data_IF_307472572404
#
_entry.id   IF_307472572404
#
_cell.length_a   1.000
_cell.length_b   1.000
_cell.length_c   1.000
_cell.angle_alpha   90.00
_cell.angle_beta   90.00
_cell.angle_gamma   90.00
#
_symmetry.space_group_name_H-M   'P 1'
#
loop_
_entity.id
_entity.type
_entity.pdbx_description
1 polymer ?
#
# COMPACT_ATOMS: atom_id res chain seq x y z
N UNK A 1 21.67 -20.59 4.71
CA UNK A 1 22.14 -19.86 5.95
C UNK A 1 21.28 -20.58 7.22
N UNK A 2 22.15 -21.10 8.40
CA UNK A 2 21.43 -21.40 9.04
C UNK A 2 20.30 -20.71 10.14
N UNK A 3 19.48 -21.52 10.23
CA UNK A 3 18.63 -20.33 11.30
C UNK A 3 18.74 -21.49 12.69
N UNK A 4 19.07 -20.37 13.80
CA UNK A 4 18.76 -20.91 15.27
C UNK A 4 17.40 -20.48 15.43
N UNK A 5 16.28 -21.20 15.63
CA UNK A 5 15.10 -20.94 17.04
C UNK A 5 15.50 -21.01 18.44
N UNK A 6 14.99 -20.17 18.81
CA UNK A 6 15.17 -20.31 20.73
C UNK A 6 14.22 -19.69 21.09
N UNK A 7 13.97 -20.51 22.36
CA UNK A 7 12.48 -19.63 23.10
C UNK A 7 12.57 -18.88 24.23
N UNK A 8 14.24 -18.77 24.22
CA UNK A 8 14.72 -18.05 25.30
C UNK A 8 16.18 -17.88 25.34
N UNK A 9 16.59 -16.36 25.19
CA UNK A 9 18.06 -16.41 25.25
C UNK A 9 18.73 -15.55 26.67
N UNK A 10 19.44 -16.31 27.76
CA UNK A 10 19.85 -15.93 28.32
C UNK A 10 21.26 -15.42 28.49
N UNK A 11 22.20 -14.34 29.22
CA UNK A 11 23.24 -14.42 29.52
C UNK A 11 23.63 -15.34 29.64
N UNK A 12 25.03 -15.57 29.33
CA UNK A 12 25.95 -16.69 29.90
C UNK A 12 26.66 -16.71 31.32
N UNK A 13 26.45 -16.11 32.04
CA UNK A 13 26.42 -15.38 33.36
C UNK A 13 25.71 -14.21 33.76
N UNK A 14 25.37 -14.87 34.81
CA UNK A 14 24.22 -14.10 35.50
C UNK A 14 24.88 -12.98 36.29
N UNK A 15 23.68 -11.66 35.58
CA UNK A 15 23.95 -10.54 35.99
C UNK A 15 24.48 -9.67 34.70
N UNK A 16 25.15 -10.48 33.86
CA UNK A 16 25.27 -9.44 32.61
C UNK A 16 24.23 -9.89 31.65
N UNK A 17 24.19 -8.38 30.76
CA UNK A 17 23.14 -8.14 30.09
C UNK A 17 23.41 -9.03 28.70
N UNK A 18 22.42 -9.58 27.59
CA UNK A 18 22.12 -10.31 26.58
C UNK A 18 22.87 -8.76 25.43
N UNK A 19 23.57 -8.73 24.94
CA UNK A 19 24.03 -7.94 23.82
C UNK A 19 23.16 -8.81 22.49
N UNK A 20 21.73 -8.32 22.01
CA UNK A 20 21.33 -8.82 20.54
C UNK A 20 21.68 -7.81 19.76
N UNK A 21 22.22 -8.11 18.80
CA UNK A 21 22.40 -7.75 17.71
C UNK A 21 20.87 -7.40 16.99
N UNK A 22 20.44 -6.75 16.80
CA UNK A 22 18.90 -6.67 16.29
C UNK A 22 18.89 -5.74 14.75
N UNK A 23 19.41 -6.60 13.45
CA UNK A 23 19.27 -6.25 12.22
C UNK A 23 18.28 -5.11 11.84
N UNK A 24 18.01 -4.37 12.32
CA UNK A 24 16.93 -3.01 11.68
C UNK A 24 15.90 -2.92 12.98
N UNK A 25 16.68 -1.90 13.63
CA UNK A 25 16.02 -1.35 14.85
C UNK A 25 16.10 0.22 14.35
N UNK A 26 15.44 0.24 13.18
CA UNK A 26 15.16 1.52 12.98
C UNK A 26 13.96 2.38 13.40
N UNK A 27 13.88 3.26 14.09
CA UNK A 27 12.88 3.98 14.83
C UNK A 27 12.57 4.68 13.15
N UNK A 28 11.19 4.43 13.29
CA UNK A 28 10.52 5.63 12.01
C UNK A 28 10.70 4.53 10.98
N UNK A 29 11.22 3.63 10.72
CA UNK A 29 11.14 2.49 9.73
C UNK A 29 9.97 2.66 8.90
N UNK A 30 8.66 3.06 8.89
CA UNK A 30 8.01 3.19 8.15
C UNK A 30 7.68 4.26 7.22
N UNK A 31 7.47 4.08 5.77
CA UNK A 31 7.53 5.13 5.49
C UNK A 31 6.71 5.71 4.92
N UNK A 32 5.50 5.34 5.12
CA UNK A 32 3.84 5.59 5.58
C UNK A 32 3.91 6.27 5.85
N UNK A 33 3.14 7.77 5.71
CA UNK A 33 2.35 8.51 6.54
C UNK A 33 0.68 8.14 6.68
N UNK A 34 0.23 7.89 7.63
CA UNK A 34 -0.69 7.40 7.95
C UNK A 34 -1.23 6.30 8.09
N UNK A 35 -0.15 5.40 7.84
CA UNK A 35 -0.37 3.99 7.26
C UNK A 35 -1.48 3.10 8.40
N UNK A 36 -1.87 3.51 9.30
CA UNK A 36 -3.20 2.98 9.74
C UNK A 36 -4.36 3.57 10.27
N UNK A 37 -4.44 4.99 9.02
CA UNK A 37 -5.66 5.10 8.83
C UNK A 37 -6.43 6.12 9.41
N UNK A 38 -5.67 7.03 10.97
CA UNK A 38 -6.24 6.81 11.80
C UNK A 38 -6.17 8.66 11.91
N UNK A 39 -5.64 9.41 10.63
CA UNK A 39 -5.72 11.28 10.24
C UNK A 39 -7.02 10.99 9.57
N UNK A 40 -7.58 11.92 9.49
CA UNK A 40 -8.79 12.04 8.16
C UNK A 40 -9.25 13.70 8.95
N UNK A 41 -8.47 14.88 8.23
CA UNK A 41 -8.49 16.46 8.73
C UNK A 41 -10.19 16.74 7.71
N UNK A 42 -9.74 16.15 6.38
CA UNK A 42 -10.88 16.52 5.58
C UNK A 42 -12.32 16.08 5.87
N UNK A 43 -12.46 15.34 6.85
CA UNK A 43 -13.39 14.41 7.07
C UNK A 43 -13.81 12.87 7.17
N UNK A 44 -14.77 12.23 7.31
CA UNK A 44 -14.65 10.64 7.49
C UNK A 44 -15.19 10.16 6.26
N UNK A 45 -16.12 11.13 5.56
CA UNK A 45 -17.25 10.18 4.24
C UNK A 45 -16.73 10.91 3.24
N UNK A 46 -16.28 10.84 1.96
CA UNK A 46 -16.22 11.11 0.81
C UNK A 46 -17.37 10.77 -0.14
N UNK A 47 -17.56 11.88 -1.05
CA UNK A 47 -18.76 10.70 -2.38
C UNK A 47 -18.96 11.75 -3.52
N UNK A 48 -18.65 11.56 -4.77
CA UNK A 48 -18.86 12.19 -5.73
C UNK A 48 -17.79 13.07 -6.62
N UNK A 49 -16.27 12.74 -6.23
CA UNK A 49 -15.03 13.12 -7.12
C UNK A 49 -14.97 12.56 -7.55
N UNK A 50 -13.83 12.45 -8.45
CA UNK A 50 -12.92 11.66 -9.00
C UNK A 50 -11.57 12.04 -8.47
N UNK A 51 -10.53 11.65 -8.54
CA UNK A 51 -8.95 11.85 -8.11
C UNK A 51 -9.13 12.96 -6.57
N UNK A 52 -9.71 12.69 -5.74
CA UNK A 52 -9.55 13.61 -4.30
C UNK A 52 -8.61 12.93 -3.08
N UNK A 53 -7.67 13.31 -2.46
CA UNK A 53 -7.17 13.44 -1.14
C UNK A 53 -8.29 12.97 -0.52
N UNK A 54 -8.75 11.97 0.14
CA UNK A 54 -9.90 11.67 1.23
C UNK A 54 -9.36 11.30 2.59
N UNK A 55 -8.79 10.35 3.03
CA UNK A 55 -7.95 10.11 4.38
C UNK A 55 -6.40 10.73 4.20
N UNK A 56 -5.39 11.46 5.12
CA UNK A 56 -4.50 12.09 5.04
C UNK A 56 -3.57 11.21 4.16
N UNK A 57 -2.84 12.07 2.87
CA UNK A 57 -2.14 11.29 2.48
C UNK A 57 -2.64 9.81 1.37
N UNK A 58 -3.57 9.50 1.51
CA UNK A 58 -4.21 9.07 0.62
C UNK A 58 -5.36 9.17 -0.14
N UNK A 59 -5.21 9.04 -1.67
CA UNK A 59 -6.25 9.65 -2.58
C UNK A 59 -7.04 8.18 -3.05
N UNK A 60 -7.71 8.57 -3.08
CA UNK A 60 -8.91 7.50 -3.86
C UNK A 60 -9.17 8.24 -5.38
N UNK A 61 -9.14 7.54 -6.67
CA UNK A 61 -9.22 8.08 -7.84
C UNK A 61 -9.86 6.89 -8.70
N UNK A 62 -11.01 7.93 -9.34
CA UNK A 62 -11.90 7.06 -9.89
C UNK A 62 -12.05 7.65 -11.72
N UNK A 63 -12.15 6.99 -12.38
CA UNK A 63 -12.16 7.19 -14.19
C UNK A 63 -13.39 6.48 -14.61
N UNK A 64 -14.51 6.64 -15.56
CA UNK A 64 -15.21 6.66 -16.16
C UNK A 64 -16.71 5.95 -15.90
N UNK A 65 -16.20 5.92 -14.48
CA UNK A 65 -17.57 5.31 -13.40
C UNK A 65 -18.70 5.89 -13.65
N UNK A 66 -19.68 4.38 -14.06
CA UNK A 66 -21.35 5.44 -14.18
C UNK A 66 -21.63 6.26 -12.79
N UNK A 67 -21.35 5.62 -11.75
CA UNK A 67 -21.72 6.14 -10.49
C UNK A 67 -19.83 5.94 -9.32
N UNK A 68 -19.41 7.00 -9.26
CA UNK A 68 -18.14 7.86 -8.48
C UNK A 68 -18.32 6.94 -7.15
N UNK A 69 -16.85 6.12 -6.85
CA UNK A 69 -17.25 5.09 -5.68
C UNK A 69 -17.02 6.02 -4.30
N UNK A 70 -16.89 5.79 -3.64
CA UNK A 70 -17.32 6.45 -1.70
C UNK A 70 -15.88 5.70 -1.43
N UNK A 71 -15.76 6.97 -0.17
CA UNK A 71 -14.64 6.73 0.75
C UNK A 71 -15.07 6.92 1.57
N UNK A 72 -14.73 5.98 3.00
CA UNK A 72 -15.01 6.33 4.11
C UNK A 72 -13.22 5.77 5.26
N UNK A 73 -13.36 6.84 6.06
CA UNK A 73 -12.62 6.18 7.66
C UNK A 73 -13.83 5.46 8.16
N UNK A 74 -13.76 4.07 8.12
CA UNK A 74 -14.71 3.26 8.63
C UNK A 74 -13.94 2.74 9.67
N UNK A 75 -14.43 2.02 10.58
CA UNK A 75 -14.03 1.50 11.65
C UNK A 75 -13.36 0.21 11.62
N UNK A 76 -12.50 -0.73 12.33
CA UNK A 76 -12.00 -1.79 12.01
C UNK A 76 -12.55 -2.44 13.24
N UNK A 77 -13.52 -3.41 13.28
CA UNK A 77 -14.16 -4.23 15.12
C UNK A 77 -14.10 -5.47 14.62
N UNK A 78 -13.20 -5.88 13.75
CA UNK A 78 -13.01 -7.58 13.98
C UNK A 78 -11.85 -8.35 12.96
N UNK A 79 -11.57 -9.72 13.33
CA UNK A 79 -10.79 -10.26 12.03
C UNK A 79 -9.12 -9.91 12.93
N UNK A 80 -8.34 -10.31 11.80
CA UNK A 80 -6.61 -9.87 12.22
C UNK A 80 -6.99 -8.62 11.86
N UNK A 81 -6.79 -7.81 10.98
CA UNK A 81 -6.49 -6.57 11.54
C UNK A 81 -6.84 -6.01 12.86
N UNK A 82 -7.91 -6.16 13.23
CA UNK A 82 -8.34 -5.35 14.87
C UNK A 82 -7.26 -6.44 15.72
N UNK A 83 -6.98 -7.92 15.83
CA UNK A 83 -6.05 -8.51 16.94
C UNK A 83 -4.74 -8.34 16.62
N UNK A 84 -4.42 -7.08 15.42
CA UNK A 84 -3.00 -6.56 15.04
C UNK A 84 -3.31 -5.17 15.69
N UNK A 85 -4.46 -4.62 16.28
CA UNK A 85 -4.19 -3.38 16.83
C UNK A 85 -4.90 -2.30 16.22
N UNK A 86 -5.09 -2.33 14.37
CA UNK A 86 -5.70 -1.89 13.81
C UNK A 86 -7.30 -1.14 14.42
N UNK A 87 -7.43 -0.37 14.58
CA UNK A 87 -9.13 0.16 14.86
C UNK A 87 -9.70 0.85 13.79
N UNK A 88 -9.17 1.90 12.43
CA UNK A 88 -9.37 2.40 11.45
C UNK A 88 -8.73 1.52 10.16
N UNK A 89 -9.91 2.22 9.18
CA UNK A 89 -9.48 1.51 7.41
C UNK A 89 -9.59 2.89 6.59
N UNK A 90 -9.34 2.30 5.05
CA UNK A 90 -9.75 3.40 4.28
C UNK A 90 -10.32 2.61 4.08
N UNK A 91 -11.84 2.57 3.33
CA UNK A 91 -13.13 1.83 2.63
C UNK A 91 -13.51 2.14 1.68
N UNK A 92 -13.35 1.56 0.66
CA UNK A 92 -13.41 2.26 -0.50
C UNK A 92 -14.66 1.32 -0.84
N UNK A 93 -16.41 2.07 -1.45
CA UNK A 93 -17.15 1.63 -1.63
C UNK A 93 -17.93 1.94 -3.19
N UNK A 94 -17.77 0.57 -3.79
CA UNK A 94 -18.20 0.76 -5.23
C UNK A 94 -19.90 1.60 -5.50
N UNK A 95 -19.51 2.25 -6.15
CA UNK A 95 -21.05 2.88 -7.17
C UNK A 95 -22.09 1.77 -8.19
N UNK A 96 -23.19 1.92 -8.48
CA UNK A 96 -23.44 1.29 -9.06
C UNK A 96 -23.31 1.08 -10.37
N UNK A 97 -22.73 0.21 -11.16
CA UNK A 97 -21.98 0.79 -12.39
C UNK A 97 -23.20 -0.26 -13.37
N UNK A 98 -24.05 0.80 -14.27
CA UNK A 98 -25.22 0.31 -14.65
C UNK A 98 -24.35 -0.42 -16.30
N UNK A 99 -23.59 0.38 -16.77
CA UNK A 99 -22.69 0.32 -18.30
C UNK A 99 -22.20 -1.39 -18.02
N UNK A 100 -22.16 -1.53 -16.83
CA UNK A 100 -20.65 -2.45 -16.83
C UNK A 100 -19.52 -2.41 -16.65
N UNK A 101 -18.91 -3.12 -17.03
CA UNK A 101 -17.02 -2.77 -16.81
C UNK A 101 -16.54 -2.24 -18.12
N UNK A 102 -16.57 -1.00 -18.34
CA UNK A 102 -15.44 -0.41 -19.53
C UNK A 102 -13.75 -0.55 -19.68
N UNK A 103 -13.60 -0.69 -20.34
CA UNK A 103 -11.71 -0.47 -21.12
C UNK A 103 -11.28 0.68 -20.44
N UNK A 104 -11.61 1.74 -20.33
CA UNK A 104 -10.96 2.95 -19.39
C UNK A 104 -11.70 3.35 -17.87
N UNK A 105 -12.05 2.47 -17.56
CA UNK A 105 -12.92 2.61 -15.97
C UNK A 105 -11.69 2.02 -14.84
N UNK A 106 -11.55 2.94 -13.89
CA UNK A 106 -10.31 2.33 -12.86
C UNK A 106 -11.07 3.10 -11.69
N UNK A 107 -10.39 2.63 -9.98
CA UNK A 107 -11.33 2.33 -8.92
C UNK A 107 -9.78 2.00 -8.20
N UNK A 108 -8.87 3.24 -7.68
CA UNK A 108 -7.90 3.10 -7.32
C UNK A 108 -7.49 3.74 -5.65
N UNK A 109 -6.94 3.00 -4.65
CA UNK A 109 -6.00 4.04 -3.94
C UNK A 109 -4.92 4.12 -4.33
N UNK A 110 -4.76 5.41 -4.18
CA UNK A 110 -3.30 5.91 -4.42
C UNK A 110 -2.38 6.56 -3.45
N UNK A 111 -1.32 6.25 -3.28
CA UNK A 111 -0.28 6.51 -2.17
C UNK A 111 1.06 7.31 -2.90
N UNK A 112 1.41 8.20 -2.29
CA UNK A 112 2.81 9.24 -2.72
C UNK A 112 3.55 9.27 -1.85
N UNK A 113 4.90 8.99 -2.06
CA UNK A 113 5.73 9.15 -1.33
C UNK A 113 6.67 10.28 -1.68
N UNK A 114 7.69 11.00 -1.25
CA UNK A 114 8.44 11.80 -1.88
C UNK A 114 9.26 11.43 -2.03
N UNK A 115 10.50 11.57 -3.47
CA UNK A 115 11.58 11.29 -3.62
C UNK A 115 12.75 11.50 -2.68
N UNK A 116 12.31 12.36 -1.46
CA UNK A 116 13.62 12.63 -0.76
C UNK A 116 13.47 11.59 0.54
N UNK A 117 12.17 11.14 1.09
CA UNK A 117 12.08 10.18 1.92
C UNK A 117 12.41 8.87 1.23
N UNK A 118 12.14 8.36 -0.04
CA UNK A 118 12.73 7.20 -0.47
C UNK A 118 14.83 7.34 -0.88
N UNK A 119 15.05 8.58 -0.98
CA UNK A 119 17.06 8.67 -1.43
C UNK A 119 17.17 8.71 -0.09
N UNK A 120 16.62 8.91 1.07
CA UNK A 120 16.92 9.55 2.85
C UNK A 120 16.46 7.75 3.31
N UNK A 121 16.26 6.98 2.77
CA UNK A 121 15.43 6.07 3.28
C UNK A 121 16.26 4.74 4.11
N UNK A 122 18.23 4.93 3.31
CA UNK A 122 18.67 3.88 3.40
C UNK A 122 18.79 2.81 2.75
N UNK A 123 17.73 3.06 1.82
CA UNK A 123 17.50 1.71 0.86
C UNK A 123 18.46 1.54 -0.39
N UNK A 124 19.28 0.75 -1.08
CA UNK A 124 20.09 0.78 -1.74
C UNK A 124 19.09 0.39 -3.20
N UNK A 125 18.33 1.71 -3.83
CA UNK A 125 17.53 1.18 -4.29
C UNK A 125 17.95 0.84 -6.17
N UNK A 126 19.42 0.82 -6.31
CA UNK A 126 19.61 0.79 -7.78
C UNK A 126 20.95 -0.90 -7.58
N UNK A 127 20.46 -1.46 -6.58
CA UNK A 127 20.87 -2.88 -6.08
C UNK A 127 19.68 -3.81 -5.97
N UNK A 128 19.65 -4.75 -6.98
CA UNK A 128 18.77 -5.93 -6.75
C UNK A 128 19.11 -6.77 -5.89
N UNK A 129 20.01 -6.76 -5.36
CA UNK A 129 20.49 -7.36 -3.53
C UNK A 129 19.58 -6.46 -2.03
N UNK A 130 19.11 -5.30 -2.26
CA UNK A 130 18.57 -4.50 -1.76
C UNK A 130 17.50 -4.40 -1.52
N UNK A 131 16.62 -4.24 -0.75
CA UNK A 131 14.94 -4.47 -0.55
C UNK A 131 14.23 -3.61 0.03
N UNK A 132 13.15 -3.65 -0.01
CA UNK A 132 12.12 -2.87 0.24
C UNK A 132 11.25 -4.11 0.84
N UNK A 133 10.01 -4.25 1.83
CA UNK A 133 8.86 -4.41 1.57
C UNK A 133 7.88 -3.57 2.04
N UNK A 134 6.49 -4.70 1.23
CA UNK A 134 5.59 -3.54 1.52
C UNK A 134 4.35 -4.51 2.42
N UNK A 135 3.52 -3.78 2.76
CA UNK A 135 2.77 -5.16 4.29
C UNK A 135 1.84 -4.08 4.06
N UNK A 136 0.91 -4.57 4.41
CA UNK A 136 -0.56 -4.02 4.78
C UNK A 136 -1.92 -4.96 4.96
N UNK A 137 -2.55 -4.83 5.51
CA UNK A 137 -4.25 -5.60 6.00
C UNK A 137 -5.19 -5.18 4.85
N UNK A 138 -5.46 -6.05 3.81
CA UNK A 138 -6.93 -5.59 3.18
C UNK A 138 -8.17 -6.54 3.06
N UNK A 139 -9.58 -6.07 3.01
CA UNK A 139 -10.63 -7.08 3.06
C UNK A 139 -11.32 -6.37 1.84
N UNK A 140 -12.18 -7.08 0.97
CA UNK A 140 -12.88 -7.41 0.29
C UNK A 140 -13.91 -7.96 0.07
N UNK A 141 -15.82 -7.71 0.12
CA UNK A 141 -16.65 -7.84 0.29
C UNK A 141 -16.62 -8.72 -1.14
N UNK A 142 -15.74 -8.62 -2.64
CA UNK A 142 -15.80 -10.12 -3.13
C UNK A 142 -14.52 -10.62 -3.20
N UNK A 143 -14.92 -12.34 -3.48
CA UNK A 143 -13.54 -13.07 -3.63
C UNK A 143 -12.75 -12.79 -4.90
N UNK A 144 -11.98 -12.46 -5.24
CA UNK A 144 -11.03 -12.00 -6.38
C UNK A 144 -9.40 -11.63 -5.62
N UNK A 145 -8.50 -11.56 -6.60
CA UNK A 145 -7.39 -10.74 -6.66
C UNK A 145 -6.89 -9.32 -7.00
N UNK A 146 -6.81 -8.90 -6.31
CA UNK A 146 -6.59 -7.21 -6.70
C UNK A 146 -4.80 -6.66 -7.22
N UNK A 147 -4.50 -6.29 -8.45
CA UNK A 147 -3.51 -5.63 -8.57
C UNK A 147 -3.37 -4.84 -7.70
N UNK A 148 -1.11 -4.83 -7.30
CA UNK A 148 -0.83 -3.60 -6.59
C UNK A 148 0.45 -3.29 -7.55
N UNK A 149 0.61 -1.96 -7.84
CA UNK A 149 1.35 -1.52 -8.70
C UNK A 149 2.36 -0.15 -7.73
N UNK A 150 3.44 -0.85 -7.75
CA UNK A 150 3.87 0.17 -7.31
C UNK A 150 5.12 1.18 -8.15
N UNK A 151 5.26 2.60 -8.74
CA UNK A 151 5.71 3.19 -9.41
C UNK A 151 6.95 4.31 -9.58
N UNK A 152 7.89 4.34 -9.90
CA UNK A 152 8.90 5.76 -9.91
C UNK A 152 8.76 6.35 -10.54
N UNK A 153 8.26 7.74 -9.84
CA UNK A 153 8.50 9.28 -10.81
C UNK A 153 9.63 10.16 -11.38
N UNK A 154 10.74 9.61 -10.91
CA UNK A 154 11.93 10.39 -11.13
C UNK A 154 12.89 9.26 -12.68
N UNK A 155 13.36 10.23 -13.05
CA UNK A 155 13.82 9.19 -14.05
C UNK A 155 12.92 8.86 -14.97
N UNK A 156 13.50 8.07 -15.87
CA UNK A 156 12.65 7.12 -16.80
C UNK A 156 12.11 6.40 -15.64
N UNK A 157 10.72 6.42 -15.94
CA UNK A 157 9.60 5.87 -14.76
C UNK A 157 9.44 4.22 -15.05
N UNK A 158 9.65 3.50 -13.84
CA UNK A 158 9.67 2.34 -13.64
C UNK A 158 8.38 1.32 -13.01
N UNK A 159 7.81 0.72 -13.54
CA UNK A 159 6.71 0.14 -12.48
C UNK A 159 7.20 -1.40 -12.27
N UNK A 160 6.79 -1.67 -10.93
CA UNK A 160 6.43 -3.10 -10.45
C UNK A 160 5.25 -3.51 -9.79
N UNK A 161 4.90 -4.57 -10.92
CA UNK A 161 3.62 -5.25 -10.89
C UNK A 161 3.51 -6.45 -9.75
N UNK A 162 2.06 -6.52 -8.77
CA UNK A 162 1.86 -7.51 -7.95
C UNK A 162 0.76 -7.49 -7.79
N UNK A 163 0.24 -8.79 -7.11
CA UNK A 163 -1.07 -9.26 -7.03
C UNK A 163 -1.22 -9.45 -5.35
N UNK A 164 -2.76 -9.06 -4.91
CA UNK A 164 -2.90 -9.68 -3.47
C UNK A 164 -3.04 -10.94 -3.03
N UNK A 165 -2.75 -11.84 -4.47
CA UNK A 165 -3.30 -13.58 -4.30
C UNK A 165 -4.76 -13.41 -3.96
N UNK A 166 -5.32 -14.30 -4.41
CA UNK A 166 -6.63 -14.41 -3.96
C UNK A 166 -7.29 -14.49 -2.86
N UNK A 167 -8.23 -13.60 -3.04
CA UNK A 167 -8.79 -13.03 -1.32
C UNK A 167 -10.00 -13.71 -1.70
N UNK A 168 -10.48 -14.13 0.02
CA UNK A 168 -11.69 -14.87 0.39
C UNK A 168 -12.99 -13.60 1.07
N UNK A 169 -13.77 -13.40 0.54
CA UNK A 169 -15.05 -12.57 0.72
C UNK A 169 -14.76 -12.16 2.28
N UNK A 170 -14.84 -11.04 2.50
CA UNK A 170 -15.33 -10.28 3.95
C UNK A 170 -14.10 -10.83 5.16
N UNK A 171 -12.79 -11.04 4.41
CA UNK A 171 -11.68 -11.73 5.36
C UNK A 171 -10.44 -11.05 5.66
N UNK A 172 -10.10 -10.35 6.46
CA UNK A 172 -8.73 -9.26 6.50
C UNK A 172 -7.63 -10.35 6.39
N UNK A 173 -6.84 -9.84 5.51
CA UNK A 173 -5.54 -11.02 4.90
C UNK A 173 -4.62 -9.95 4.87
N UNK A 174 -3.44 -10.67 5.76
CA UNK A 174 -2.31 -9.61 5.26
C UNK A 174 -1.62 -9.68 4.32
N UNK A 175 -0.66 -8.94 3.33
CA UNK A 175 -0.47 -8.67 2.43
C UNK A 175 0.82 -8.68 2.27
N UNK A 176 2.10 -9.44 2.17
CA UNK A 176 3.52 -8.93 2.19
C UNK A 176 3.89 -9.00 0.91
N UNK A 177 4.79 -8.24 0.28
CA UNK A 177 5.49 -8.06 -0.90
C UNK A 177 6.94 -7.34 -0.52
N UNK A 178 8.11 -8.28 -0.71
CA UNK A 178 9.78 -8.14 -0.81
C UNK A 178 9.76 -7.54 -2.47
N UNK A 179 10.20 -6.34 -2.19
CA UNK A 179 10.43 -5.33 -3.60
C UNK A 179 12.10 -5.35 -3.76
N UNK A 180 12.68 -5.65 -4.40
CA UNK A 180 14.46 -5.87 -4.91
C UNK A 180 14.34 -3.91 -5.52
N UNK A 181 15.83 -3.49 -5.06
CA UNK A 181 15.95 -2.57 -5.89
C UNK A 181 16.29 -2.84 -7.60
N UNK A 182 16.52 -2.14 -8.38
CA UNK A 182 16.94 -2.03 -9.40
C UNK A 182 17.86 -1.25 -10.47
N UNK A 183 18.81 -0.89 -11.13
CA UNK A 183 19.37 -0.39 -11.89
C UNK A 183 18.94 0.84 -12.51
N UNK A 184 17.83 1.07 -12.85
CA UNK A 184 17.01 1.82 -13.54
C UNK A 184 16.04 2.80 -12.61
N UNK A 185 16.35 2.65 -11.27
CA UNK A 185 15.41 3.23 -10.63
C UNK A 185 16.45 4.53 -10.47
N UNK A 186 15.76 6.06 -10.28
CA UNK A 186 16.04 7.11 -10.07
C UNK A 186 15.17 7.75 -8.59
N UNK A 187 15.79 8.29 -7.98
CA UNK A 187 14.96 9.68 -6.57
C UNK A 187 15.92 10.04 -6.75
N UNK A 188 15.01 12.02 -6.99
CA UNK A 188 15.70 12.98 -7.05
C UNK A 188 16.46 13.66 -5.89
N UNK A 189 15.86 12.91 -4.51
CA UNK A 189 16.45 13.76 -2.97
C UNK A 189 15.10 14.97 -3.07
N UNK A 190 14.04 14.73 -3.10
CA UNK A 190 13.07 16.55 -3.35
C UNK A 190 11.92 16.22 -3.24
N UNK A 191 11.01 16.76 -3.03
CA UNK A 191 9.67 16.88 -2.02
C UNK A 191 8.53 16.79 -3.54
N UNK A 192 9.40 16.18 -4.57
CA UNK A 192 8.33 15.63 -5.47
C UNK A 192 7.68 14.40 -5.24
N UNK A 193 6.96 14.00 -6.43
CA UNK A 193 6.47 12.41 -6.23
C UNK A 193 7.79 11.58 -6.38
N UNK A 194 8.40 11.15 -5.15
CA UNK A 194 9.42 9.75 -5.97
C UNK A 194 8.88 8.35 -6.58
N UNK A 195 7.93 8.02 -5.70
CA UNK A 195 7.07 6.48 -5.75
C UNK A 195 6.00 6.44 -5.06
N UNK A 196 5.21 6.13 -6.10
CA UNK A 196 3.49 6.29 -5.82
C UNK A 196 3.17 4.67 -5.94
N UNK A 197 2.37 4.62 -4.82
CA UNK A 197 1.54 3.27 -4.69
C UNK A 197 0.09 3.11 -5.21
N UNK A 198 0.46 2.23 -5.76
CA UNK A 198 -2.06 1.58 -5.96
C UNK A 198 -2.24 0.63 -5.75
N UNK A 199 -3.37 0.19 -5.15
CA UNK A 199 -4.00 -0.27 -4.99
C UNK A 199 -5.12 -1.06 -5.81
N UNK A 200 -5.47 -1.50 -6.59
CA UNK A 200 -6.22 -1.02 -7.61
C UNK A 200 -7.58 -2.38 -7.47
N UNK A 201 -8.61 -1.11 -6.95
CA UNK A 201 -9.95 -2.28 -6.60
C UNK A 201 -10.61 -2.50 -8.18
N UNK A 202 -10.11 -1.74 -9.44
CA UNK A 202 -10.44 -1.99 -10.74
C UNK A 202 -9.74 -1.30 -11.34
N UNK A 203 -9.40 -1.90 -12.68
CA UNK A 203 -8.49 -1.27 -13.44
C UNK A 203 -8.98 -1.75 -15.19
N UNK A 204 -9.64 -0.81 -16.17
CA UNK A 204 -9.92 -1.50 -17.04
C UNK A 204 -9.08 -1.58 -18.46
N UNK A 205 -9.01 -2.58 -19.58
CA UNK A 205 -8.37 -3.15 -20.23
C UNK A 205 -7.38 -1.52 -20.63
N UNK A 206 -7.40 -0.71 -21.25
CA UNK A 206 -6.99 0.62 -21.54
C UNK A 206 -5.72 0.87 -20.81
N UNK A 207 -5.31 0.43 -19.28
CA UNK A 207 -4.14 0.58 -18.56
C UNK A 207 -3.71 -0.83 -18.07
N UNK A 208 -3.95 -1.64 -18.73
CA UNK A 208 -4.02 -3.17 -18.39
C UNK A 208 -2.87 -3.94 -19.13
N UNK A 209 -2.46 -5.01 -19.47
CA UNK A 209 -1.04 -5.93 -20.24
C UNK A 209 -2.01 -7.41 -19.70
N UNK A 210 -2.50 -7.96 -20.67
CA UNK A 210 -2.50 -8.93 -20.29
C UNK A 210 -1.07 -9.93 -20.05
N UNK A 211 -1.10 -10.69 -19.07
CA UNK A 211 -0.04 -11.69 -18.63
C UNK A 211 1.02 -10.58 -18.53
N UNK A 212 1.15 -9.62 -17.75
CA UNK A 212 1.98 -8.52 -17.02
C UNK A 212 2.90 -9.17 -16.74
N UNK A 213 4.56 -9.43 -16.64
CA UNK A 213 5.04 -9.85 -15.72
C UNK A 213 4.85 -9.01 -14.13
N UNK A 214 5.25 -10.16 -13.33
CA UNK A 214 4.68 -9.91 -11.58
C UNK A 214 6.05 -9.94 -11.12
N UNK A 215 6.60 -9.13 -10.11
CA UNK A 215 7.20 -9.02 -9.29
C UNK A 215 8.93 -8.71 -9.72
N UNK A 216 8.44 -8.11 -11.00
CA UNK A 216 9.38 -7.56 -12.25
C UNK A 216 9.37 -6.04 -12.08
N UNK A 217 10.99 -5.26 -11.93
CA UNK A 217 10.73 -4.15 -12.50
C UNK A 217 10.66 -4.24 -14.11
N UNK A 218 9.89 -3.11 -14.73
CA UNK A 218 9.96 -2.55 -16.30
C UNK A 218 9.74 -1.48 -16.21
N UNK A 219 10.29 -0.92 -17.55
CA UNK A 219 9.84 0.74 -18.00
C UNK A 219 8.03 0.98 -17.83
N UNK A 220 7.74 1.81 -17.49
CA UNK A 220 6.41 2.02 -17.25
C UNK A 220 5.44 2.27 -18.65
N UNK A 221 4.26 1.80 -18.92
CA UNK A 221 3.54 2.51 -19.49
C UNK A 221 2.22 2.86 -19.46
N UNK A 222 1.25 3.19 -20.11
CA UNK A 222 -0.11 3.93 -19.78
C UNK A 222 -1.16 2.36 -19.71
N UNK A 223 -0.55 1.46 -20.42
CA UNK A 223 -1.12 0.20 -19.94
C UNK A 223 -0.37 -0.80 -19.29
N UNK A 224 0.58 -0.81 -18.32
CA UNK A 224 1.23 -1.43 -17.28
C UNK A 224 0.66 -1.08 -15.67
N UNK A 225 -0.64 -0.53 -15.33
CA UNK A 225 -0.96 -0.53 -14.47
C UNK A 225 -1.52 -1.55 -13.57
N UNK A 226 -1.79 -2.96 -14.13
CA UNK A 226 -2.18 -4.31 -13.84
C UNK A 226 -1.81 -5.34 -14.59
N UNK A 227 -2.14 -6.27 -14.88
CA UNK A 227 -2.16 -7.46 -15.66
C UNK A 227 -4.01 -7.62 -15.19
N UNK A 228 -4.39 -8.42 -16.53
CA UNK A 228 -6.00 -7.91 -17.01
C UNK A 228 -6.39 -8.72 -15.73
N UNK A 229 -7.68 -7.98 -15.24
CA UNK A 229 -8.33 -8.13 -13.61
C UNK A 229 -9.73 -9.06 -13.96
N UNK A 230 -10.46 -9.39 -13.14
CA UNK A 230 -11.76 -9.90 -12.94
C UNK A 230 -12.65 -8.72 -12.94
N UNK A 231 -13.80 -7.78 -13.48
CA UNK A 231 -14.79 -6.77 -13.03
C UNK A 231 -15.68 -7.45 -12.18
N UNK A 232 -15.59 -8.36 -11.16
CA UNK A 232 -16.37 -8.93 -10.80
C UNK A 232 -17.04 -8.22 -9.60
N UNK A 233 -15.75 -7.71 -8.54
CA UNK A 233 -15.60 -6.40 -7.58
C UNK A 233 -16.63 -5.23 -7.71
N UNK A 234 -15.91 -4.77 -9.55
CA UNK A 234 -16.49 -3.37 -9.72
C UNK A 234 -18.31 -3.47 -10.33
N UNK A 235 -18.71 -4.59 -10.66
CA UNK A 235 -19.75 -4.51 -10.90
C UNK A 235 -20.87 -5.03 -9.81
N UNK A 236 -20.16 -5.31 -8.95
CA UNK A 236 -21.10 -5.62 -7.86
C UNK A 236 -21.18 -4.64 -7.40
N UNK A 237 -22.89 -3.82 -7.08
CA UNK A 237 -22.71 -2.57 -6.73
C UNK A 237 -22.87 -2.58 -5.12
N UNK A 238 -22.60 -1.50 -4.62
CA UNK A 238 -21.76 -1.16 -2.79
C UNK A 238 -20.73 -2.45 -2.68
N UNK A 239 -19.94 -2.62 -3.67
CA UNK A 239 -18.71 -3.78 -3.60
C UNK A 239 -17.66 -3.03 -2.22
N UNK A 240 -17.03 -3.11 -1.51
CA UNK A 240 -16.08 -3.11 -0.68
C UNK A 240 -14.85 -3.44 -0.67
N UNK A 241 -13.73 -2.57 -0.84
CA UNK A 241 -12.58 -2.62 -0.52
C UNK A 241 -11.65 -1.76 1.04
N UNK A 242 -11.32 -2.65 1.60
CA UNK A 242 -11.10 -1.99 3.22
C UNK A 242 -9.37 -2.14 3.18
N UNK A 243 -8.62 -0.96 3.62
CA UNK A 243 -7.13 -1.07 3.68
C UNK A 243 -6.74 -0.65 4.97
N UNK A 244 -6.20 -1.04 5.52
CA UNK A 244 -5.52 -0.48 6.79
C UNK A 244 -4.10 -1.05 6.99
N UNK A 245 -3.36 -0.53 7.82
CA UNK A 245 -1.89 -0.88 8.33
C UNK A 245 -0.88 -0.71 6.99
N UNK A 246 -0.80 0.12 6.25
CA UNK A 246 -0.20 0.29 5.21
C UNK A 246 1.63 0.50 5.71
N UNK A 247 2.12 -0.10 5.67
CA UNK A 247 3.55 0.30 5.57
C UNK A 247 4.43 -0.25 4.29
N UNK A 248 5.81 0.41 4.31
CA UNK A 248 6.56 0.05 3.55
C UNK A 248 8.40 0.44 4.29
N UNK A 249 9.12 -0.44 4.29
CA UNK A 249 10.13 -0.88 4.92
C UNK A 249 11.25 -1.39 4.61
N UNK A 250 12.34 -0.62 4.85
CA UNK A 250 13.52 -1.18 3.85
C UNK A 250 14.00 -2.26 4.95
N UNK A 251 14.41 -3.52 3.89
CA UNK A 251 14.75 -4.67 4.22
C UNK A 251 14.19 -5.82 3.34
N UNK A 252 13.93 -7.48 3.99
CA UNK A 252 13.87 -7.82 2.93
C UNK A 252 12.63 -9.08 3.73
N UNK A 253 12.39 -8.40 5.26
CA UNK A 253 11.30 -9.25 6.24
C UNK A 253 10.42 -8.33 6.59
N UNK A 254 8.91 -8.34 6.40
CA UNK A 254 8.16 -7.61 7.18
C UNK A 254 8.37 -8.03 8.51
N UNK A 255 8.58 -6.73 9.47
CA UNK A 255 8.02 -6.70 10.70
C UNK A 255 7.15 -6.07 11.13
N UNK A 256 6.45 -6.09 12.69
CA UNK A 256 5.47 -5.57 13.29
C UNK A 256 5.22 -4.02 12.64
N UNK A 257 3.85 -3.95 12.49
CA UNK A 257 3.70 -2.30 11.83
C UNK A 257 3.68 -1.49 12.94
N UNK A 258 4.74 -0.35 13.13
CA UNK A 258 5.33 0.26 13.12
C UNK A 258 3.96 2.03 13.79
N UNK A 259 3.56 1.60 15.02
CA UNK A 259 2.40 2.28 15.35
C UNK A 259 3.16 3.31 16.27
N UNK A 260 2.68 4.22 15.66
CA UNK A 260 2.91 6.21 15.99
C UNK A 260 1.93 6.44 16.90
N UNK A 261 1.96 7.90 17.68
CA UNK A 261 1.24 8.66 18.82
C UNK A 261 0.18 9.02 17.70
N UNK A 262 -1.16 9.49 17.93
CA UNK A 262 -1.97 9.59 17.18
C UNK A 262 -0.99 11.62 16.70
N UNK A 263 -0.63 12.03 17.85
CA UNK A 263 -0.53 13.41 17.81
C UNK A 263 1.07 13.42 16.01
N UNK A 264 1.66 12.36 16.61
CA UNK A 264 2.69 12.46 15.92
C UNK A 264 2.77 12.50 14.25
N UNK A 265 1.70 11.35 13.97
CA UNK A 265 1.15 10.93 12.56
C UNK A 265 0.39 12.33 12.80
N UNK A 266 -0.20 12.70 13.22
CA UNK A 266 -1.20 14.35 12.75
C UNK A 266 0.10 15.25 12.22
N UNK A 267 0.66 15.91 13.25
CA UNK A 267 1.84 16.54 12.93
C UNK A 267 2.45 16.28 11.52
N UNK A 268 2.62 14.95 11.20
CA UNK A 268 3.38 14.22 9.68
C UNK A 268 2.16 14.91 8.84
N UNK A 269 0.76 14.60 8.70
CA UNK A 269 -0.32 14.53 7.95
C UNK A 269 -0.43 16.53 7.92
N UNK A 270 0.14 17.24 8.43
CA UNK A 270 -0.25 18.72 8.61
C UNK A 270 0.45 19.53 7.22
N UNK A 271 1.41 18.56 7.17
CA UNK A 271 2.50 19.26 5.87
C UNK A 271 1.67 18.94 4.81
N UNK A 272 1.16 18.18 4.13
CA UNK A 272 0.31 17.92 2.95
C UNK A 272 -1.18 18.70 3.00
N UNK A 273 -1.42 18.75 4.25
CA UNK A 273 -2.39 19.49 4.58
C UNK A 273 -2.57 21.14 3.77
N UNK A 274 -3.88 21.07 3.05
CA UNK A 274 -3.75 22.37 2.27
C UNK A 274 -5.45 22.71 1.87
#
# INVERSE_FOLDING_TARGET
MSTLKVNTINASTSGQAVDVDIKNPRSFRNLVINGAMQVSQRGTSFSGTAQQYTLDRMQTNTVGNDEIAQTEQAAVTSGGAYTSGFRKCMKIINGNQTSGAGSSDLVHLKMVLEAQDIANSGWNYTSSSSYVTLSFWIKSSVAQDFPITLRSEDGTRQVYNMTTGSLSADTWTKITKTIPGDSNLQFDNDVNAGLTLFINAFVGTDYTTAGLAQNAWSAWSGTKQGDNMTSTWYTTNNATLEITGLQLEVGSVATDFEFRSFEYEFQRCLRYYE
#
